data_IF_196973992225
#
_entry.id   IF_196973992225
#
_cell.length_a   1.000
_cell.length_b   1.000
_cell.length_c   1.000
_cell.angle_alpha   90.00
_cell.angle_beta   90.00
_cell.angle_gamma   90.00
#
_symmetry.space_group_name_H-M   'P 1'
#
loop_
_entity.id
_entity.type
_entity.pdbx_description
1 polymer ?
#
# COMPACT_ATOMS: atom_id res chain seq x y z
N UNK A 1 -31.08 0.15 -29.31
CA UNK A 1 -29.73 -0.03 -29.89
C UNK A 1 -28.98 -1.23 -29.19
N UNK A 2 -28.44 -2.23 -30.39
CA UNK A 2 -28.10 -3.59 -29.39
C UNK A 2 -26.44 -3.09 -29.24
N UNK A 3 -25.84 -3.54 -27.91
CA UNK A 3 -24.63 -3.26 -27.44
C UNK A 3 -23.58 -4.70 -28.17
N UNK A 4 -22.81 -4.39 -28.71
CA UNK A 4 -22.39 -5.74 -28.92
C UNK A 4 -21.46 -5.98 -27.84
N UNK A 5 -20.57 -7.36 -28.15
CA UNK A 5 -19.84 -7.82 -26.96
C UNK A 5 -18.66 -7.27 -27.15
N UNK A 6 -18.35 -6.23 -28.09
CA UNK A 6 -17.35 -5.66 -28.43
C UNK A 6 -16.94 -4.32 -28.06
N UNK A 7 -18.09 -3.75 -27.97
CA UNK A 7 -18.00 -2.28 -27.27
C UNK A 7 -18.42 -2.63 -25.77
N UNK A 8 -19.13 -3.24 -25.37
CA UNK A 8 -18.80 -3.78 -24.00
C UNK A 8 -18.04 -3.95 -23.18
N UNK A 9 -17.05 -4.12 -23.46
CA UNK A 9 -15.73 -4.47 -23.13
C UNK A 9 -15.04 -3.11 -23.60
N UNK A 10 -15.11 -2.62 -24.80
CA UNK A 10 -14.46 -0.69 -24.61
C UNK A 10 -15.11 0.07 -22.98
N UNK A 11 -16.21 -0.21 -23.43
CA UNK A 11 -17.02 0.97 -22.18
C UNK A 11 -16.44 0.16 -20.69
N UNK A 12 -16.35 -0.95 -20.37
CA UNK A 12 -16.16 -1.16 -18.94
C UNK A 12 -14.44 -0.93 -18.85
N UNK A 13 -13.38 -0.89 -19.57
CA UNK A 13 -11.87 -0.59 -19.91
C UNK A 13 -11.91 0.98 -19.83
N UNK A 14 -12.52 1.34 -20.67
CA UNK A 14 -12.60 2.97 -20.37
C UNK A 14 -12.97 3.52 -18.92
N UNK A 15 -13.95 3.10 -18.60
CA UNK A 15 -15.06 3.21 -16.80
C UNK A 15 -13.55 2.86 -16.15
N UNK A 16 -12.65 1.35 -16.13
CA UNK A 16 -11.93 1.17 -15.27
C UNK A 16 -10.64 2.54 -15.11
N UNK A 17 -10.68 2.90 -16.12
CA UNK A 17 -9.43 3.45 -16.85
C UNK A 17 -9.66 4.64 -16.21
N UNK A 18 -10.71 5.84 -16.40
CA UNK A 18 -10.85 6.42 -15.62
C UNK A 18 -11.05 7.00 -14.02
N UNK A 19 -11.58 5.70 -13.69
CA UNK A 19 -11.61 5.53 -12.25
C UNK A 19 -10.41 5.30 -11.60
N UNK A 20 -9.14 4.88 -12.53
CA UNK A 20 -7.91 4.12 -12.20
C UNK A 20 -6.85 5.35 -11.48
N UNK A 21 -7.06 6.03 -10.15
CA UNK A 21 -6.30 6.78 -9.38
C UNK A 21 -4.60 5.57 -9.35
N UNK A 22 -3.39 6.28 -9.96
CA UNK A 22 -2.71 5.87 -9.65
C UNK A 22 -1.96 5.81 -8.37
N UNK A 23 -1.12 4.76 -7.80
CA UNK A 23 -1.03 4.52 -6.53
C UNK A 23 -0.31 5.73 -6.19
N UNK A 24 0.05 5.96 -4.81
CA UNK A 24 0.86 6.90 -4.20
C UNK A 24 1.73 6.22 -4.17
N UNK A 25 2.96 7.05 -4.29
CA UNK A 25 4.24 6.14 -4.14
C UNK A 25 4.97 5.97 -2.73
N UNK A 26 3.76 6.96 -1.38
CA UNK A 26 3.99 6.33 -0.04
C UNK A 26 2.82 7.02 0.54
N UNK A 27 2.77 5.95 1.86
CA UNK A 27 1.41 5.12 2.29
C UNK A 27 1.33 6.38 3.89
N UNK A 28 0.34 6.63 4.48
CA UNK A 28 0.44 6.88 5.84
C UNK A 28 0.05 6.10 6.69
N UNK A 29 0.40 5.54 7.98
CA UNK A 29 0.27 4.81 8.97
C UNK A 29 -1.43 3.89 8.37
N UNK A 30 -2.83 5.04 8.78
CA UNK A 30 -3.94 4.19 8.24
C UNK A 30 -3.81 3.71 6.87
N UNK A 31 -3.39 4.00 5.72
CA UNK A 31 -3.41 3.65 4.33
C UNK A 31 -2.72 2.06 4.11
N UNK A 32 -1.55 2.32 4.98
CA UNK A 32 -0.50 0.94 5.35
C UNK A 32 -1.06 -0.06 6.19
N UNK A 33 -2.50 0.33 7.25
CA UNK A 33 -2.65 -0.26 7.73
C UNK A 33 -4.29 -0.87 7.03
N UNK A 34 -4.76 -0.43 6.42
CA UNK A 34 -5.91 -0.75 5.39
C UNK A 34 -5.17 -1.50 4.17
N UNK A 35 -4.20 -1.81 3.63
CA UNK A 35 -3.33 -2.59 2.72
C UNK A 35 -2.77 -3.61 3.10
N UNK A 36 -2.12 -3.78 4.24
CA UNK A 36 -1.48 -4.70 5.04
C UNK A 36 -2.49 -5.23 5.92
N UNK A 37 -3.48 -5.11 6.06
CA UNK A 37 -3.88 -5.88 7.44
C UNK A 37 -3.23 -5.58 8.67
N UNK A 38 -2.11 -5.14 8.87
CA UNK A 38 -1.20 -4.69 10.06
C UNK A 38 -2.25 -3.85 11.29
N UNK A 39 -1.94 -4.16 12.46
CA UNK A 39 -3.35 -2.85 13.15
C UNK A 39 -1.72 -1.77 13.43
N UNK A 40 -2.75 -0.45 13.52
CA UNK A 40 -2.09 0.58 13.27
C UNK A 40 -1.25 1.22 14.74
N UNK A 41 -1.53 0.20 15.47
CA UNK A 41 -0.37 0.20 17.25
C UNK A 41 0.97 0.04 16.47
N UNK A 42 0.71 -1.40 16.47
CA UNK A 42 1.83 -1.92 15.86
C UNK A 42 2.95 -1.52 14.54
N UNK A 43 2.23 -0.59 13.37
CA UNK A 43 2.61 0.15 12.69
C UNK A 43 3.51 1.51 12.92
N UNK A 44 2.52 1.66 14.27
CA UNK A 44 3.52 3.03 14.65
C UNK A 44 4.44 2.66 15.64
N UNK A 45 4.60 1.60 16.56
CA UNK A 45 5.79 1.17 17.32
C UNK A 45 6.86 0.94 16.26
N UNK A 46 6.79 0.25 15.24
CA UNK A 46 7.72 0.12 14.49
C UNK A 46 8.19 1.17 12.85
N UNK A 47 7.41 1.97 13.47
CA UNK A 47 8.24 3.57 12.77
C UNK A 47 8.77 4.08 13.88
N UNK A 48 8.34 4.37 14.92
CA UNK A 48 9.00 4.49 16.23
C UNK A 48 10.51 3.75 16.60
N UNK A 49 10.35 2.64 15.80
CA UNK A 49 11.66 1.89 16.69
C UNK A 49 12.33 2.59 15.74
N UNK A 50 14.07 2.75 16.34
CA UNK A 50 15.24 3.33 16.02
C UNK A 50 16.01 2.44 14.85
N UNK A 51 15.96 1.19 15.33
CA UNK A 51 16.79 -0.19 14.92
C UNK A 51 15.62 -0.92 13.85
N UNK A 52 14.49 -0.83 13.37
CA UNK A 52 13.37 -1.08 12.69
C UNK A 52 14.01 -1.08 11.55
N UNK A 53 13.91 -2.13 10.59
CA UNK A 53 13.87 -1.83 9.17
C UNK A 53 12.77 -1.90 8.51
N UNK A 54 11.88 -1.15 8.91
CA UNK A 54 10.15 -0.93 9.14
C UNK A 54 10.38 0.25 7.90
N UNK A 55 9.97 0.01 6.10
CA UNK A 55 10.23 1.22 5.51
C UNK A 55 9.80 2.36 5.74
N UNK A 56 10.22 3.10 6.57
CA UNK A 56 9.63 4.64 6.75
C UNK A 56 10.47 5.69 7.02
N UNK A 57 9.93 6.91 6.73
CA UNK A 57 10.36 8.26 7.03
C UNK A 57 9.81 8.94 7.89
N UNK A 58 9.86 9.79 8.47
CA UNK A 58 9.29 10.66 9.25
C UNK A 58 8.78 12.50 8.30
N UNK A 59 8.18 13.08 8.11
CA UNK A 59 8.20 14.27 7.59
C UNK A 59 7.36 15.45 8.44
N UNK A 60 8.36 16.45 9.17
CA UNK A 60 7.54 16.80 9.99
C UNK A 60 6.73 16.11 11.12
N UNK A 61 5.62 16.41 11.50
CA UNK A 61 5.13 15.03 12.75
C UNK A 61 4.64 13.61 12.01
N UNK A 62 4.31 13.60 10.85
CA UNK A 62 3.66 12.18 10.37
C UNK A 62 4.92 11.31 9.93
N UNK A 63 4.53 10.02 9.73
CA UNK A 63 5.35 9.04 9.43
C UNK A 63 4.99 8.67 8.35
N UNK A 64 5.59 8.57 7.11
CA UNK A 64 4.87 7.57 5.53
C UNK A 64 5.86 6.71 5.29
N UNK A 65 5.29 6.16 4.67
CA UNK A 65 5.72 4.45 4.23
C UNK A 65 5.99 4.37 2.62
N UNK A 66 7.04 4.09 2.45
CA UNK A 66 7.48 3.99 0.86
C UNK A 66 6.54 2.28 0.35
N UNK A 67 5.95 2.39 -0.43
CA UNK A 67 4.89 1.78 -0.90
C UNK A 67 5.67 0.65 -1.75
N UNK A 68 6.91 0.46 -2.52
CA UNK A 68 7.54 -0.40 -2.89
C UNK A 68 8.47 -0.96 -2.20
N UNK A 69 9.16 -0.68 -1.24
CA UNK A 69 9.73 -0.63 0.12
C UNK A 69 9.01 -1.93 0.65
N UNK A 70 7.96 -0.96 1.26
CA UNK A 70 6.88 -2.20 2.08
C UNK A 70 6.93 -3.50 1.57
N UNK A 71 6.33 -3.71 0.24
CA UNK A 71 6.24 -5.20 -0.42
C UNK A 71 7.74 -5.85 -0.76
N UNK A 72 8.90 -4.98 -0.20
CA UNK A 72 9.61 -5.82 -0.15
C UNK A 72 9.96 -5.94 1.13
N UNK A 73 9.96 -5.42 1.89
CA UNK A 73 10.14 -5.86 3.62
C UNK A 73 9.14 -6.87 4.17
N UNK A 74 8.19 -6.44 3.46
CA UNK A 74 6.71 -7.68 3.94
C UNK A 74 7.43 -9.60 3.47
N UNK A 75 7.76 -9.52 1.98
CA UNK A 75 8.60 -10.50 1.48
C UNK A 75 9.32 -11.35 2.57
N UNK A 76 10.33 -10.02 2.65
CA UNK A 76 12.05 -10.28 3.71
C UNK A 76 11.18 -11.20 4.78
N UNK A 77 10.46 -10.16 5.60
CA UNK A 77 10.47 -10.69 7.25
C UNK A 77 9.13 -12.28 7.28
N UNK A 78 8.73 -12.15 6.25
CA UNK A 78 7.63 -13.60 5.77
C UNK A 78 8.92 -14.97 5.37
N UNK A 79 9.82 -14.85 4.84
CA UNK A 79 10.81 -15.45 4.26
C UNK A 79 11.54 -15.85 5.71
N UNK A 80 12.20 -14.93 6.56
CA UNK A 80 12.46 -15.22 7.76
C UNK A 80 11.56 -15.53 8.86
N UNK A 81 10.37 -15.52 8.48
CA UNK A 81 9.53 -16.16 9.87
C UNK A 81 9.56 -14.97 10.56
N UNK A 82 9.87 -13.85 10.58
CA UNK A 82 9.71 -13.01 12.03
C UNK A 82 8.56 -12.69 12.50
N UNK A 83 8.57 -12.48 14.16
CA UNK A 83 7.54 -11.94 14.74
C UNK A 83 7.73 -10.58 14.94
N UNK A 84 6.73 -9.78 14.94
CA UNK A 84 6.79 -8.56 14.49
C UNK A 84 6.21 -8.14 16.35
#
# INVERSE_FOLDING_TARGET
MEITSSELKNIIKESIQESYEKPKATLTIAECANLTGIGRDKLMKLAHSNNSDFPCFKVGTKFLINRKLLSIWLKKISQEKRIL
#
